data_IF_745165050660
#
_entry.id   IF_745165050660
#
_cell.length_a   1.000
_cell.length_b   1.000
_cell.length_c   1.000
_cell.angle_alpha   90.00
_cell.angle_beta   90.00
_cell.angle_gamma   90.00
#
_symmetry.space_group_name_H-M   'P 1'
#
loop_
_entity.id
_entity.type
_entity.pdbx_description
1 polymer ?
#
# COMPACT_ATOMS: atom_id res chain seq x y z
N UNK A 1 1.65 -6.47 10.89
CA UNK A 1 3.20 -5.89 11.66
C UNK A 1 2.97 -6.02 12.83
N UNK A 2 1.63 -5.65 13.92
CA UNK A 2 1.73 -6.13 14.86
C UNK A 2 2.21 -7.38 15.66
N UNK A 3 1.19 -8.33 14.80
CA UNK A 3 1.55 -9.60 15.76
C UNK A 3 2.79 -10.44 15.10
N UNK A 4 3.13 -9.47 13.82
CA UNK A 4 4.91 -10.59 13.48
C UNK A 4 5.66 -9.62 14.88
N UNK A 5 5.41 -8.52 15.10
CA UNK A 5 6.61 -8.11 15.63
C UNK A 5 6.57 -8.45 17.39
N UNK A 6 5.55 -8.71 16.99
CA UNK A 6 5.30 -9.83 19.14
C UNK A 6 5.88 -11.15 18.46
N UNK A 7 5.56 -11.96 17.61
CA UNK A 7 6.76 -13.22 17.17
C UNK A 7 7.88 -13.07 17.54
N UNK A 8 8.25 -11.53 16.52
CA UNK A 8 9.90 -11.51 16.46
C UNK A 8 10.71 -11.04 17.68
N UNK A 9 10.24 -10.28 18.41
CA UNK A 9 10.70 -9.77 19.61
C UNK A 9 11.75 -10.58 20.20
N UNK A 10 11.34 -11.92 20.55
CA UNK A 10 11.72 -13.00 21.22
C UNK A 10 13.06 -13.68 20.36
N UNK A 11 13.38 -13.03 19.46
CA UNK A 11 14.47 -13.73 18.67
C UNK A 11 16.00 -12.44 18.36
N UNK A 12 16.46 -12.60 19.16
CA UNK A 12 17.60 -11.82 19.49
C UNK A 12 18.27 -11.13 18.20
N UNK A 13 18.41 -11.91 17.31
CA UNK A 13 19.49 -11.66 16.15
C UNK A 13 18.89 -11.53 15.09
N UNK A 14 17.59 -11.33 15.00
CA UNK A 14 16.52 -11.10 13.46
C UNK A 14 16.20 -9.50 14.14
N UNK A 15 16.35 -8.99 12.64
CA UNK A 15 15.70 -7.71 12.82
C UNK A 15 14.70 -7.32 11.57
N UNK A 16 13.41 -6.85 12.68
CA UNK A 16 12.13 -6.58 11.60
C UNK A 16 12.35 -5.26 10.72
N UNK A 17 12.19 -5.24 9.77
CA UNK A 17 11.99 -4.02 8.49
C UNK A 17 10.23 -4.73 7.93
N UNK A 18 9.88 -3.36 8.08
CA UNK A 18 8.68 -3.09 6.87
C UNK A 18 8.67 -1.81 6.01
N UNK A 19 7.93 -2.38 5.25
CA UNK A 19 7.89 -1.57 4.42
C UNK A 19 6.27 -0.78 4.22
N UNK A 20 6.02 -0.13 5.12
CA UNK A 20 4.75 0.55 5.18
C UNK A 20 4.02 1.70 4.52
N UNK A 21 4.81 1.63 3.38
CA UNK A 21 4.27 2.78 2.37
C UNK A 21 2.97 2.80 2.14
N UNK A 22 1.83 1.60 2.26
CA UNK A 22 0.38 1.61 2.08
C UNK A 22 -0.09 1.59 3.33
N UNK A 23 0.62 1.56 4.56
CA UNK A 23 -0.10 1.95 5.79
C UNK A 23 -0.37 2.76 6.75
N UNK A 24 1.11 3.82 6.68
CA UNK A 24 1.55 5.06 7.00
C UNK A 24 0.48 6.25 6.80
N UNK A 25 -0.02 6.89 7.73
CA UNK A 25 -1.30 7.84 7.32
C UNK A 25 -2.72 7.54 7.03
N UNK A 26 -2.87 6.04 6.65
CA UNK A 26 -3.86 5.68 6.10
C UNK A 26 -5.12 4.41 7.32
N UNK A 27 -3.73 3.99 8.22
CA UNK A 27 -4.32 2.85 9.46
C UNK A 27 -3.89 3.21 10.63
N UNK A 28 -3.97 3.36 11.26
CA UNK A 28 -3.45 3.14 12.48
C UNK A 28 -2.46 1.55 12.95
N UNK A 29 -1.14 2.13 13.41
CA UNK A 29 -0.07 0.67 13.61
C UNK A 29 0.77 1.17 14.58
N UNK A 30 0.74 0.17 15.38
CA UNK A 30 2.03 -0.13 16.40
C UNK A 30 3.39 -0.36 15.75
N UNK A 31 4.16 0.54 15.87
CA UNK A 31 5.89 0.07 15.59
C UNK A 31 6.68 -0.25 16.53
N UNK A 32 6.43 -0.61 17.49
CA UNK A 32 6.92 -0.68 19.17
C UNK A 32 8.39 -2.07 18.90
N UNK A 33 7.30 -2.69 17.95
CA UNK A 33 8.29 -3.75 18.11
C UNK A 33 8.66 -4.25 16.31
N UNK A 34 9.14 -2.99 15.47
CA UNK A 34 9.55 -2.54 14.66
C UNK A 34 10.90 -2.17 14.74
N UNK A 35 11.83 -2.48 14.00
CA UNK A 35 13.21 -1.81 13.56
C UNK A 35 14.26 -1.08 12.96
N UNK A 36 12.94 -1.32 11.47
CA UNK A 36 12.91 -0.35 10.52
C UNK A 36 11.70 -0.45 9.55
N UNK A 37 11.70 1.31 9.08
CA UNK A 37 10.37 1.25 8.55
C UNK A 37 10.89 1.98 6.89
N UNK A 38 9.80 1.40 5.88
CA UNK A 38 10.50 1.98 4.60
C UNK A 38 9.35 2.34 4.44
N UNK A 39 8.79 3.72 3.87
CA UNK A 39 8.17 4.61 3.63
C UNK A 39 8.62 5.58 2.62
N UNK A 40 7.00 5.16 1.23
CA UNK A 40 7.09 5.88 -0.19
C UNK A 40 6.19 7.19 0.34
N UNK A 41 6.71 8.82 0.23
CA UNK A 41 5.81 9.66 0.54
C UNK A 41 4.96 9.76 -0.12
N UNK A 42 5.17 9.63 -1.51
CA UNK A 42 3.95 9.73 -3.00
C UNK A 42 2.88 8.76 -2.53
N UNK A 43 2.81 8.20 -1.25
CA UNK A 43 1.77 6.99 -1.17
C UNK A 43 0.65 7.96 -0.16
N UNK A 44 1.48 9.12 0.02
CA UNK A 44 0.71 9.80 1.38
C UNK A 44 0.54 11.49 0.77
N UNK A 45 0.49 11.63 -0.72
CA UNK A 45 0.61 12.89 -1.52
C UNK A 45 1.98 13.81 -1.49
N UNK A 46 2.99 13.31 -0.60
CA UNK A 46 4.29 13.81 -0.74
C UNK A 46 4.80 13.94 -2.11
N UNK A 47 6.02 14.49 -2.53
CA UNK A 47 6.46 14.67 -3.35
C UNK A 47 7.30 13.05 -3.90
N UNK A 48 7.07 13.12 -5.26
CA UNK A 48 7.64 11.58 -5.90
C UNK A 48 8.93 12.18 -6.08
N UNK A 49 9.88 10.73 -6.09
CA UNK A 49 11.57 11.14 -6.91
C UNK A 49 12.51 10.42 -5.17
N UNK A 50 11.50 10.32 -3.93
CA UNK A 50 11.87 9.95 -2.70
C UNK A 50 11.09 9.01 -1.75
N UNK A 51 11.87 8.33 -0.78
CA UNK A 51 11.73 7.78 0.08
C UNK A 51 12.86 7.87 1.61
N UNK A 52 11.89 7.48 2.55
CA UNK A 52 12.29 7.34 3.82
C UNK A 52 12.28 5.99 4.42
N UNK A 53 13.42 6.02 5.03
CA UNK A 53 13.89 4.86 5.95
C UNK A 53 14.07 5.59 7.50
N UNK A 54 12.91 4.77 8.41
CA UNK A 54 13.17 5.15 9.93
C UNK A 54 14.27 3.40 10.62
N UNK A 55 14.72 3.97 11.40
CA UNK A 55 15.45 3.17 12.02
C UNK A 55 15.14 2.88 13.47
N UNK A 56 15.42 2.30 14.47
CA UNK A 56 15.61 2.33 15.94
C UNK A 56 17.28 2.54 15.76
N UNK A 57 17.56 3.44 16.71
CA UNK A 57 18.98 3.90 17.33
C UNK A 57 20.03 2.80 17.11
N UNK A 58 19.54 1.58 17.90
CA UNK A 58 20.13 0.44 17.91
C UNK A 58 20.85 -0.78 16.84
N UNK A 59 20.15 -0.31 15.66
CA UNK A 59 20.27 -1.41 14.52
C UNK A 59 21.59 -0.09 13.69
N UNK A 60 22.64 -0.94 13.25
CA UNK A 60 23.67 -0.80 12.55
C UNK A 60 23.53 -0.63 10.77
N UNK A 61 23.80 0.06 10.08
CA UNK A 61 23.53 0.46 8.88
C UNK A 61 24.72 0.67 8.03
N UNK A 62 25.64 -0.33 6.96
CA UNK A 62 26.35 0.17 6.32
C UNK A 62 26.03 0.52 5.29
N UNK A 63 26.69 1.72 5.13
CA UNK A 63 26.79 2.70 3.89
C UNK A 63 27.04 1.91 2.54
N UNK A 64 26.00 2.33 2.00
CA UNK A 64 25.87 2.50 0.33
C UNK A 64 26.63 2.52 -1.08
N UNK A 65 26.74 4.40 -0.62
CA UNK A 65 27.14 5.15 -0.95
C UNK A 65 28.18 6.15 -0.31
N UNK A 66 28.91 5.55 -0.82
CA UNK A 66 30.49 6.10 -0.07
C UNK A 66 30.68 7.85 -0.51
N UNK A 67 31.38 8.63 0.15
CA UNK A 67 31.64 9.62 0.20
C UNK A 67 32.02 10.62 0.88
N UNK A 68 31.47 12.11 1.07
CA UNK A 68 31.13 12.92 2.17
C UNK A 68 30.22 12.80 3.57
N UNK A 69 30.83 12.68 4.65
CA UNK A 69 30.32 12.54 5.57
C UNK A 69 29.42 13.73 6.31
N UNK A 70 28.97 14.98 6.03
CA UNK A 70 28.70 16.06 6.50
C UNK A 70 27.02 16.33 6.71
N UNK A 71 26.47 15.18 6.63
CA UNK A 71 25.37 15.08 6.86
C UNK A 71 24.67 14.30 7.52
N UNK A 72 25.22 13.35 6.52
CA UNK A 72 24.93 11.82 7.46
C UNK A 72 26.10 10.70 7.02
N UNK A 73 25.92 9.76 7.99
CA UNK A 73 27.29 8.50 8.11
C UNK A 73 26.58 7.39 7.23
N UNK A 74 25.49 7.42 6.63
CA UNK A 74 24.37 6.11 6.30
C UNK A 74 24.71 6.51 4.73
N UNK A 75 24.75 7.71 4.19
CA UNK A 75 24.87 7.48 2.56
C UNK A 75 25.99 9.21 2.30
N UNK A 76 26.19 9.24 1.19
CA UNK A 76 26.77 10.67 1.24
C UNK A 76 26.02 11.68 -0.19
N UNK A 77 25.98 12.70 -0.49
CA UNK A 77 25.61 13.70 -0.97
C UNK A 77 24.53 14.87 -0.24
N UNK A 78 24.45 15.75 -1.11
CA UNK A 78 23.62 16.85 -0.79
C UNK A 78 22.13 16.50 -0.27
N UNK A 79 21.69 16.62 1.00
CA UNK A 79 20.63 16.34 0.96
C UNK A 79 18.94 17.43 -0.19
N UNK A 80 17.57 16.77 -0.36
CA UNK A 80 17.42 17.51 -0.91
C UNK A 80 16.16 18.14 -0.68
N UNK A 81 16.57 19.58 0.38
CA UNK A 81 15.49 20.17 1.23
C UNK A 81 14.38 20.13 0.37
N UNK A 82 13.68 20.71 -0.94
CA UNK A 82 12.66 20.71 -1.14
C UNK A 82 11.87 19.12 -1.25
N UNK A 83 12.25 18.14 -1.01
CA UNK A 83 11.63 16.48 -0.83
C UNK A 83 11.52 16.49 0.69
N UNK A 84 12.68 16.68 1.48
CA UNK A 84 12.52 16.98 2.99
C UNK A 84 11.32 17.42 3.55
N UNK A 85 11.32 18.94 3.27
CA UNK A 85 10.12 19.77 3.07
C UNK A 85 9.02 19.57 2.87
N UNK A 86 8.66 18.83 1.87
CA UNK A 86 7.46 17.81 1.01
C UNK A 86 7.29 16.74 2.14
N UNK A 87 8.22 16.28 2.42
CA UNK A 87 8.03 14.89 3.49
C UNK A 87 7.05 15.23 4.99
N UNK A 88 7.96 15.96 5.38
CA UNK A 88 7.64 16.57 6.34
C UNK A 88 6.08 17.26 6.58
N UNK A 89 5.55 17.76 5.33
CA UNK A 89 4.40 18.36 5.22
C UNK A 89 3.53 17.44 5.63
N UNK A 90 3.66 16.89 4.05
CA UNK A 90 2.57 15.32 4.05
C UNK A 90 2.38 14.54 4.62
N UNK A 91 3.58 14.29 5.43
CA UNK A 91 3.26 13.41 6.87
C UNK A 91 2.58 13.92 7.86
N UNK A 92 3.00 14.56 8.47
CA UNK A 92 2.38 15.86 9.02
C UNK A 92 0.75 15.83 9.03
N UNK A 93 -0.09 16.27 7.89
CA UNK A 93 -1.28 16.08 7.29
C UNK A 93 -1.80 14.59 7.54
N UNK A 94 -1.07 13.65 7.02
CA UNK A 94 -1.22 12.39 6.59
C UNK A 94 -1.72 11.61 7.80
N UNK A 95 -1.29 11.92 9.05
CA UNK A 95 -1.17 11.50 10.49
C UNK A 95 -1.95 12.18 11.03
N UNK A 96 -2.72 13.76 11.09
CA UNK A 96 -2.97 14.25 11.67
C UNK A 96 -4.70 13.97 11.44
N UNK A 97 -4.79 13.69 10.18
CA UNK A 97 -6.21 13.41 9.77
C UNK A 97 -6.50 11.81 9.26
N UNK A 98 -5.60 10.86 9.99
CA UNK A 98 -5.73 9.93 9.87
C UNK A 98 -6.79 8.81 10.20
N UNK A 99 -7.58 9.21 11.36
CA UNK A 99 -8.62 8.76 11.82
C UNK A 99 -9.72 9.16 11.15
N UNK A 100 -9.79 10.19 11.03
CA UNK A 100 -11.01 10.71 9.91
C UNK A 100 -11.31 10.25 8.71
N UNK A 101 -9.78 10.24 8.29
CA UNK A 101 -9.68 9.66 6.59
C UNK A 101 -10.31 7.97 6.39
N UNK A 102 -10.00 7.50 7.89
CA UNK A 102 -9.58 5.97 7.78
C UNK A 102 -11.22 5.74 8.01
N UNK A 103 -11.70 6.42 9.21
CA UNK A 103 -13.21 6.03 9.01
C UNK A 103 -14.16 6.36 7.98
N UNK A 104 -13.82 7.09 6.78
CA UNK A 104 -14.52 7.99 5.61
C UNK A 104 -14.14 7.02 4.88
N UNK A 105 -13.07 6.13 4.37
CA UNK A 105 -12.77 5.25 3.73
C UNK A 105 -13.48 4.02 4.02
N UNK A 106 -13.02 3.32 5.43
CA UNK A 106 -13.99 2.20 6.00
C UNK A 106 -15.49 2.25 5.30
N UNK A 107 -16.20 3.43 5.46
CA UNK A 107 -17.26 3.59 4.96
C UNK A 107 -17.64 3.40 3.29
N UNK A 108 -17.10 3.90 2.41
CA UNK A 108 -17.18 3.49 0.59
C UNK A 108 -16.72 2.94 0.77
N UNK A 109 -15.22 1.72 1.38
CA UNK A 109 -15.33 0.41 0.93
C UNK A 109 -16.37 -0.68 1.96
N UNK A 110 -17.39 -0.43 2.75
CA UNK A 110 -18.51 -1.41 3.15
C UNK A 110 -19.24 -1.00 2.35
N UNK A 111 -19.88 0.48 1.38
CA UNK A 111 -20.53 0.56 0.54
C UNK A 111 -20.73 0.00 -0.51
N UNK A 112 -19.13 -0.30 -1.46
CA UNK A 112 -18.95 -0.56 -2.33
C UNK A 112 -18.83 -2.44 -2.35
N UNK A 113 -18.47 -3.24 -1.30
CA UNK A 113 -18.44 -4.06 -1.17
C UNK A 113 -19.65 -5.07 -0.66
N UNK A 114 -20.96 -4.65 -0.51
CA UNK A 114 -21.99 -4.65 -0.64
C UNK A 114 -22.92 -4.24 -1.97
N UNK A 115 -22.30 -3.68 -2.68
CA UNK A 115 -22.75 -3.80 -3.79
C UNK A 115 -22.49 -4.31 -4.77
N UNK A 116 -21.13 -4.81 -4.29
CA UNK A 116 -20.30 -5.74 -5.41
C UNK A 116 -21.13 -7.08 -5.35
N UNK A 117 -21.51 -8.09 -3.84
CA UNK A 117 -21.90 -9.00 -3.48
C UNK A 117 -22.92 -9.12 -4.23
N UNK A 118 -23.76 -7.98 -4.87
CA UNK A 118 -25.16 -8.62 -5.65
C UNK A 118 -24.85 -9.64 -6.82
N UNK A 119 -23.47 -9.20 -7.19
CA UNK A 119 -23.08 -10.13 -8.76
C UNK A 119 -22.43 -11.50 -8.47
N UNK A 120 -23.35 -12.31 -8.89
CA UNK A 120 -22.66 -14.28 -8.92
C UNK A 120 -21.15 -13.91 -9.64
N UNK A 121 -21.15 -12.76 -10.34
CA UNK A 121 -19.67 -13.09 -10.95
C UNK A 121 -19.00 -12.29 -10.58
N UNK A 122 -18.86 -11.32 -9.42
CA UNK A 122 -17.92 -10.95 -8.50
C UNK A 122 -17.38 -11.78 -7.66
N UNK A 123 -15.65 -12.20 -7.87
CA UNK A 123 -15.38 -12.79 -6.49
C UNK A 123 -14.16 -11.97 -5.47
N UNK A 124 -14.72 -11.39 -4.82
CA UNK A 124 -13.75 -10.67 -3.35
C UNK A 124 -12.95 -11.42 -2.80
N UNK A 125 -11.28 -11.18 -3.41
CA UNK A 125 -10.17 -11.27 -2.86
C UNK A 125 -9.79 -10.40 -1.32
N UNK A 126 -10.13 -11.23 -0.10
CA UNK A 126 -9.64 -10.24 0.60
C UNK A 126 -9.16 -11.38 2.09
N UNK A 127 -8.71 -10.33 2.61
CA UNK A 127 -8.76 -11.48 4.27
C UNK A 127 -8.95 -10.54 5.34
N UNK A 128 -9.17 -10.68 6.55
CA UNK A 128 -8.92 -10.12 7.66
C UNK A 128 -8.46 -8.96 8.01
N UNK A 129 -6.95 -9.16 7.21
CA UNK A 129 -5.79 -7.75 7.39
C UNK A 129 -6.06 -6.96 5.77
N UNK A 130 -6.76 -7.24 4.84
CA UNK A 130 -7.37 -6.43 3.58
C UNK A 130 -7.72 -4.54 4.14
N UNK A 131 -6.54 -4.21 4.06
CA UNK A 131 -6.53 -2.43 3.97
C UNK A 131 -7.90 -2.16 3.25
N UNK A 132 -8.70 -0.90 4.29
CA UNK A 132 -10.19 -0.50 3.40
C UNK A 132 -9.84 0.04 2.52
N UNK A 133 -8.64 0.39 1.95
CA UNK A 133 -7.76 1.48 0.67
C UNK A 133 -8.00 0.70 -0.65
N UNK A 134 -8.12 -0.32 -0.31
CA UNK A 134 -7.91 -1.21 -2.12
C UNK A 134 -9.09 -2.40 -1.68
N UNK A 135 -9.57 -2.54 -2.65
CA UNK A 135 -11.13 -3.82 -3.31
C UNK A 135 -9.91 -4.47 -4.27
N UNK A 136 -9.35 -5.73 -4.22
CA UNK A 136 -9.29 -6.77 -5.31
C UNK A 136 -10.14 -7.29 -5.29
N UNK A 137 -10.93 -7.62 -6.58
CA UNK A 137 -11.79 -8.56 -7.25
C UNK A 137 -11.03 -9.52 -8.40
N UNK A 138 -12.26 -10.41 -8.81
CA UNK A 138 -12.37 -11.10 -9.43
C UNK A 138 -13.50 -11.37 -10.22
N UNK A 139 -13.29 -11.44 -11.51
CA UNK A 139 -14.84 -11.83 -12.81
C UNK A 139 -14.32 -12.93 -13.13
N UNK A 140 -15.49 -14.25 -13.04
CA UNK A 140 -15.84 -15.14 -13.78
C UNK A 140 -15.64 -15.01 -15.19
N UNK A 141 -15.61 -16.02 -15.65
CA UNK A 141 -15.43 -15.73 -17.48
C UNK A 141 -14.86 -14.50 -18.12
N UNK A 142 -14.27 -13.54 -17.55
CA UNK A 142 -13.34 -12.28 -18.01
C UNK A 142 -12.32 -12.02 -17.88
N UNK A 143 -11.29 -12.00 -18.38
CA UNK A 143 -9.87 -11.67 -18.41
C UNK A 143 -9.83 -10.31 -17.78
N UNK A 144 -8.94 -9.78 -16.45
CA UNK A 144 -8.99 -8.40 -16.10
C UNK A 144 -8.47 -7.56 -16.80
N UNK A 145 -7.44 -7.82 -17.90
CA UNK A 145 -7.22 -6.93 -18.63
C UNK A 145 -8.58 -5.90 -19.74
N UNK A 146 -9.27 -7.24 -20.28
CA UNK A 146 -10.32 -6.51 -21.12
C UNK A 146 -11.55 -6.39 -20.26
N UNK A 147 -11.57 -6.47 -19.02
CA UNK A 147 -12.56 -5.34 -18.20
C UNK A 147 -12.40 -4.29 -17.80
N UNK A 148 -10.70 -3.81 -17.71
CA UNK A 148 -10.32 -3.05 -17.29
C UNK A 148 -10.41 -1.68 -18.94
N UNK A 149 -9.79 -2.20 -19.96
CA UNK A 149 -9.94 -2.03 -21.22
C UNK A 149 -11.59 -1.15 -21.19
N UNK A 150 -12.75 -1.51 -20.86
CA UNK A 150 -14.13 -1.73 -21.19
C UNK A 150 -14.63 -0.56 -20.34
N UNK A 151 -13.79 -0.55 -19.22
CA UNK A 151 -14.30 0.59 -17.92
C UNK A 151 -13.49 1.76 -18.30
N UNK A 152 -12.22 1.61 -18.86
CA UNK A 152 -11.58 2.84 -19.31
C UNK A 152 -12.30 3.48 -20.00
N UNK A 153 -12.79 3.21 -21.09
CA UNK A 153 -13.58 3.21 -22.32
C UNK A 153 -14.78 4.55 -21.61
N UNK A 154 -15.25 4.13 -19.83
CA UNK A 154 -16.20 4.95 -19.31
C UNK A 154 -15.53 5.42 -18.44
N UNK A 155 -14.45 6.11 -18.93
CA UNK A 155 -13.79 6.56 -17.31
C UNK A 155 -13.39 6.48 -15.97
N UNK A 156 -13.61 5.51 -15.87
CA UNK A 156 -13.18 4.37 -15.03
C UNK A 156 -12.01 3.42 -14.87
N UNK A 157 -11.14 3.90 -13.74
CA UNK A 157 -9.65 3.64 -14.04
C UNK A 157 -9.53 2.78 -12.88
N UNK A 158 -9.12 1.31 -12.97
CA UNK A 158 -8.76 0.04 -12.55
C UNK A 158 -7.17 -0.27 -12.85
N UNK A 159 -6.38 -0.96 -11.84
CA UNK A 159 -5.00 -1.36 -11.58
C UNK A 159 -5.61 -3.61 -11.62
N UNK A 160 -4.92 -3.87 -13.12
CA UNK A 160 -5.06 -5.17 -13.60
C UNK A 160 -4.00 -5.95 -12.28
N UNK A 161 -3.33 -5.09 -12.10
CA UNK A 161 -1.62 -5.62 -11.30
C UNK A 161 -0.83 -4.41 -11.21
N UNK A 162 0.10 -5.19 -10.14
CA UNK A 162 1.43 -4.19 -9.31
C UNK A 162 2.11 -3.96 -10.58
N UNK A 163 2.80 -2.27 -10.94
CA UNK A 163 3.53 -2.11 -11.87
C UNK A 163 4.90 -3.11 -12.14
N UNK A 164 5.24 -3.59 -11.01
CA UNK A 164 6.33 -4.68 -11.28
C UNK A 164 6.37 -5.91 -11.40
N UNK A 165 4.66 -6.84 -12.10
CA UNK A 165 4.25 -8.20 -12.67
C UNK A 165 4.09 -7.69 -14.36
N UNK A 166 5.03 -8.94 -14.72
CA UNK A 166 4.83 -8.69 -16.07
C UNK A 166 3.00 -9.20 -16.78
N UNK A 167 2.77 -8.62 -17.95
CA UNK A 167 1.53 -8.27 -18.43
C UNK A 167 0.61 -9.97 -18.87
N UNK A 168 -0.21 -10.18 -18.57
CA UNK A 168 -0.98 -11.34 -18.78
C UNK A 168 -0.75 -12.67 -17.62
N UNK A 169 0.14 -12.36 -16.42
CA UNK A 169 0.16 -13.50 -15.63
C UNK A 169 -0.57 -13.49 -14.51
N UNK A 170 -0.93 -14.74 -13.65
CA UNK A 170 -2.07 -14.26 -12.64
C UNK A 170 -1.34 -13.65 -11.67
N UNK A 171 -2.24 -12.90 -11.13
CA UNK A 171 -1.87 -12.69 -9.69
C UNK A 171 -1.70 -13.38 -8.52
N UNK A 172 -0.03 -12.90 -8.42
CA UNK A 172 0.75 -14.01 -7.39
C UNK A 172 0.16 -13.81 -5.79
N UNK A 173 -0.54 -13.02 -5.35
CA UNK A 173 -1.27 -13.09 -4.38
C UNK A 173 -2.53 -13.64 -3.94
N UNK A 174 -3.52 -13.38 -5.58
CA UNK A 174 -4.85 -14.20 -5.22
C UNK A 174 -4.41 -15.58 -5.76
N UNK A 175 -3.81 -15.91 -6.53
CA UNK A 175 -3.06 -17.07 -6.49
C UNK A 175 -2.73 -18.09 -5.05
N UNK A 176 -1.58 -17.41 -4.42
CA UNK A 176 -1.45 -17.60 -3.18
C UNK A 176 -2.55 -18.09 -2.12
N UNK A 177 -3.53 -17.45 -2.39
CA UNK A 177 -4.62 -16.64 -1.36
C UNK A 177 -5.65 -18.51 -1.48
N UNK A 178 -6.12 -18.24 -2.79
CA UNK A 178 -7.08 -18.85 -3.63
C UNK A 178 -7.16 -20.51 -3.71
N UNK A 179 -5.63 -20.54 -4.49
CA UNK A 179 -5.05 -21.73 -5.84
C UNK A 179 -6.04 -21.89 -6.41
N UNK A 180 -6.39 -20.69 -7.25
CA UNK A 180 -7.17 -20.74 -8.31
C UNK A 180 -6.97 -19.75 -9.72
N UNK A 181 -5.98 -20.54 -10.70
CA UNK A 181 -5.00 -19.77 -11.82
C UNK A 181 -6.67 -19.01 -12.58
N UNK A 182 -7.54 -19.26 -12.50
CA UNK A 182 -8.57 -18.32 -13.24
C UNK A 182 -8.85 -17.15 -12.31
N UNK A 183 -9.13 -17.61 -11.40
CA UNK A 183 -9.14 -16.14 -10.42
C UNK A 183 -8.31 -14.98 -10.85
N UNK A 184 -6.90 -15.65 -10.43
CA UNK A 184 -5.82 -15.10 -10.12
C UNK A 184 -5.51 -14.15 -11.82
N UNK A 185 -6.27 -15.03 -12.73
CA UNK A 185 -5.79 -14.03 -14.03
C UNK A 185 -6.78 -13.19 -14.40
N UNK A 186 -8.37 -13.28 -13.82
CA UNK A 186 -9.19 -12.37 -13.60
C UNK A 186 -9.43 -11.38 -12.54
N UNK A 187 -8.71 -11.35 -12.14
CA UNK A 187 -8.32 -10.18 -10.73
C UNK A 187 -7.41 -8.94 -11.22
N UNK A 188 -8.13 -7.77 -10.21
CA UNK A 188 -8.24 -6.53 -10.07
C UNK A 188 -7.71 -5.63 -9.42
N UNK A 189 -7.50 -4.76 -9.23
CA UNK A 189 -8.03 -3.56 -7.39
C UNK A 189 -8.35 -2.45 -8.63
N UNK A 190 -9.18 -1.89 -7.37
CA UNK A 190 -9.98 -0.93 -7.26
C UNK A 190 -9.38 0.04 -5.90
N UNK A 191 -8.77 1.26 -5.75
CA UNK A 191 -8.22 1.34 -4.80
C UNK A 191 -9.23 3.04 -4.83
N UNK A 192 -9.23 3.16 -3.44
CA UNK A 192 -10.17 4.07 -3.09
C UNK A 192 -9.33 5.35 -2.14
N UNK A 193 -9.99 6.11 -1.50
CA UNK A 193 -9.38 7.17 -0.79
C UNK A 193 -10.07 8.21 -0.54
N UNK A 194 -9.45 8.80 0.86
CA UNK A 194 -10.32 10.22 1.37
C UNK A 194 -10.56 11.13 0.33
N UNK A 195 -10.40 11.37 -1.15
CA UNK A 195 -10.84 11.81 -2.06
C UNK A 195 -11.53 10.96 -3.05
N UNK A 196 -11.97 9.97 -3.06
CA UNK A 196 -13.12 9.17 -3.61
C UNK A 196 -14.52 9.58 -3.26
N UNK A 197 -15.17 10.48 -4.30
CA UNK A 197 -16.63 10.84 -3.35
C UNK A 197 -17.72 9.40 -4.08
N UNK A 198 -18.76 9.73 -2.99
CA UNK A 198 -19.72 9.15 -3.06
C UNK A 198 -20.75 8.33 -4.44
N UNK A 199 -20.46 9.42 -5.54
CA UNK A 199 -21.13 9.24 -6.27
C UNK A 199 -20.24 8.80 -7.24
N UNK A 200 -18.74 8.57 -7.17
CA UNK A 200 -18.01 7.90 -7.89
C UNK A 200 -17.63 5.85 -7.31
N UNK A 201 -18.32 5.93 -6.23
CA UNK A 201 -18.89 4.64 -5.98
C UNK A 201 -20.04 4.19 -6.09
N UNK A 202 -21.13 4.81 -6.35
CA UNK A 202 -22.19 4.47 -7.33
C UNK A 202 -22.54 4.11 -8.61
#
# INVERSE_FOLDING_TARGET
IEEIGEVLKDYKYCFFHSDASQAIGKVAIDYRNVDLITIAPHKFYGMLGTGMLIKKKKVGLKTQIDGGKSTTVFRSGTPELAHIVSIEKALKIALSKQQEREIYVKSINHQMLEQLKQYDQVLINRTKYSLPHVINISLKGMKATKFAQMLDQQGIYISTKTSCCPVETPSKMVYALYQDRQRAMSSFRISLSHLTTEKEVQ
#
